data_IF_250908991773
#
_entry.id   IF_250908991773
#
_cell.length_a   1.000
_cell.length_b   1.000
_cell.length_c   1.000
_cell.angle_alpha   90.00
_cell.angle_beta   90.00
_cell.angle_gamma   90.00
#
_symmetry.space_group_name_H-M   'P 1'
#
loop_
_entity.id
_entity.type
_entity.pdbx_description
1 polymer ?
#
# COMPACT_ATOMS: atom_id res chain seq x y z
N UNK A 1 -11.47 17.19 5.31
CA UNK A 1 -10.50 16.67 5.56
C UNK A 1 -9.83 17.81 6.33
N UNK A 2 -8.39 17.44 7.11
CA UNK A 2 -7.29 18.25 7.93
C UNK A 2 -6.36 18.88 7.29
N UNK A 3 -6.24 19.64 6.82
CA UNK A 3 -5.15 20.01 6.11
C UNK A 3 -4.17 20.56 7.16
N UNK A 4 -2.77 20.55 7.22
CA UNK A 4 -1.49 21.20 8.28
C UNK A 4 -1.26 22.64 7.49
N UNK A 5 -1.67 23.21 7.32
CA UNK A 5 -0.71 24.63 7.30
C UNK A 5 0.64 24.96 7.64
N UNK A 6 0.49 24.82 9.06
CA UNK A 6 2.42 24.62 9.67
C UNK A 6 3.14 24.23 9.22
N UNK A 7 2.96 22.61 9.14
CA UNK A 7 3.89 22.05 7.78
C UNK A 7 4.61 22.59 6.71
N UNK A 8 3.93 23.31 5.97
CA UNK A 8 4.83 24.24 5.23
C UNK A 8 5.77 24.95 5.72
N UNK A 9 5.43 25.25 6.54
CA UNK A 9 7.09 26.05 7.05
C UNK A 9 8.53 25.44 8.12
N UNK A 10 7.98 24.51 7.80
CA UNK A 10 8.96 23.11 8.61
C UNK A 10 9.31 22.33 6.89
N UNK A 11 8.89 22.84 5.83
CA UNK A 11 9.17 22.16 4.66
C UNK A 11 8.28 20.74 4.40
N UNK A 12 7.57 20.19 4.76
CA UNK A 12 6.63 19.52 4.66
C UNK A 12 5.19 19.67 3.89
N UNK A 13 5.60 19.48 2.29
CA UNK A 13 4.82 20.07 1.52
C UNK A 13 4.27 18.49 0.29
N UNK A 14 3.37 18.78 -0.30
CA UNK A 14 2.67 18.20 -1.36
C UNK A 14 3.88 18.63 -2.56
N UNK A 15 3.82 17.94 -3.92
CA UNK A 15 4.62 18.06 -5.00
C UNK A 15 5.06 19.62 -5.52
N UNK A 16 3.56 20.28 -5.25
CA UNK A 16 3.03 21.62 -5.69
C UNK A 16 3.59 22.24 -4.66
N UNK A 17 4.06 22.18 -3.33
CA UNK A 17 4.15 23.16 -2.35
C UNK A 17 2.70 23.34 -1.89
N UNK A 18 1.56 22.60 -1.36
CA UNK A 18 0.44 22.60 -0.62
C UNK A 18 0.85 22.07 0.09
N UNK A 19 -0.04 22.57 1.55
CA UNK A 19 -0.09 22.15 2.75
C UNK A 19 -0.36 20.23 2.61
N UNK A 20 -0.05 19.70 3.42
CA UNK A 20 -0.21 18.08 3.34
C UNK A 20 -2.18 17.92 4.57
N UNK A 21 -2.41 16.55 3.97
CA UNK A 21 -3.50 16.63 4.51
C UNK A 21 -3.73 15.37 5.31
N UNK A 22 -4.99 14.83 6.44
CA UNK A 22 -5.47 13.85 6.39
C UNK A 22 -6.98 13.85 6.64
N UNK A 23 -7.51 12.70 7.00
CA UNK A 23 -8.98 12.48 7.65
C UNK A 23 -8.67 11.86 8.98
N UNK A 24 -9.20 12.38 10.05
CA UNK A 24 -9.73 11.63 11.07
C UNK A 24 -10.77 11.36 11.56
N UNK A 25 -11.68 10.20 11.57
CA UNK A 25 -12.55 10.10 12.34
C UNK A 25 -12.16 9.57 13.96
N UNK A 26 -12.75 9.69 14.72
CA UNK A 26 -12.43 9.76 16.10
C UNK A 26 -12.82 8.70 17.03
N UNK A 27 -12.00 7.54 17.41
CA UNK A 27 -12.56 6.25 18.07
C UNK A 27 -13.52 6.56 19.17
N UNK A 28 -14.29 5.64 19.78
CA UNK A 28 -14.99 5.84 20.49
C UNK A 28 -15.34 4.22 21.87
N UNK A 29 -15.55 4.53 23.16
CA UNK A 29 -15.90 3.50 24.03
C UNK A 29 -14.66 2.89 24.15
N UNK A 30 -14.30 1.67 24.28
CA UNK A 30 -13.29 0.91 24.35
C UNK A 30 -11.97 0.93 23.75
N UNK A 31 -12.44 1.54 22.00
CA UNK A 31 -11.43 1.70 20.65
C UNK A 31 -11.06 3.15 21.03
N UNK A 32 -11.39 4.29 22.16
CA UNK A 32 -11.04 5.30 22.15
C UNK A 32 -9.45 5.62 22.25
N UNK A 33 -8.71 4.97 22.75
CA UNK A 33 -7.27 4.71 22.78
C UNK A 33 -6.61 3.36 21.55
N UNK A 34 -7.57 3.17 21.04
CA UNK A 34 -6.81 2.64 19.81
C UNK A 34 -6.79 3.52 18.27
N UNK A 35 -6.26 3.15 17.41
CA UNK A 35 -5.59 3.68 16.59
C UNK A 35 -5.18 2.93 15.16
N UNK A 36 -6.07 3.25 14.02
CA UNK A 36 -5.72 2.47 12.47
C UNK A 36 -5.32 3.73 11.86
N UNK A 37 -4.13 3.99 11.25
CA UNK A 37 -3.28 5.19 10.04
C UNK A 37 -3.58 4.22 8.91
N UNK A 38 -4.38 4.22 7.98
CA UNK A 38 -4.24 4.02 6.67
C UNK A 38 -3.67 4.87 5.85
N UNK A 39 -2.69 5.06 5.09
CA UNK A 39 -1.69 5.16 3.71
C UNK A 39 -2.83 5.47 2.56
N UNK A 40 -3.31 6.11 1.94
CA UNK A 40 -3.56 6.22 0.97
C UNK A 40 -2.80 5.73 -0.32
N UNK A 41 -3.44 5.52 -1.54
CA UNK A 41 -2.55 4.57 -2.90
C UNK A 41 -2.72 5.83 -3.73
N UNK A 42 -1.93 5.35 -4.81
CA UNK A 42 -2.29 5.86 -6.35
C UNK A 42 -0.76 6.24 -6.68
N UNK A 43 -0.19 5.31 -7.15
CA UNK A 43 1.30 4.94 -8.16
C UNK A 43 2.23 6.09 -7.50
N UNK A 44 2.67 6.32 -8.10
CA UNK A 44 4.55 6.98 -8.11
C UNK A 44 4.31 7.86 -9.16
N UNK A 45 5.17 8.69 -9.56
CA UNK A 45 5.92 9.65 -10.44
C UNK A 45 7.65 9.41 -10.33
N UNK A 46 8.28 9.01 -11.45
CA UNK A 46 9.78 8.72 -11.42
C UNK A 46 10.50 9.42 -12.51
N UNK A 47 9.74 10.28 -13.36
CA UNK A 47 11.19 11.19 -13.83
C UNK A 47 10.53 12.35 -13.07
N UNK A 48 11.16 13.76 -13.83
CA UNK A 48 10.61 15.40 -13.59
C UNK A 48 9.25 15.81 -14.37
N UNK A 49 9.11 14.96 -15.91
CA UNK A 49 7.88 15.26 -16.36
C UNK A 49 6.74 14.44 -15.77
N UNK A 50 6.85 13.25 -15.31
CA UNK A 50 5.66 12.72 -14.71
C UNK A 50 5.48 13.29 -13.42
N UNK A 51 6.46 14.13 -12.79
CA UNK A 51 6.06 14.28 -11.11
C UNK A 51 5.25 15.76 -11.67
N UNK A 52 5.81 15.92 -12.37
CA UNK A 52 5.47 17.93 -12.72
C UNK A 52 3.86 17.62 -13.36
N UNK A 53 3.68 16.55 -14.25
CA UNK A 53 2.18 16.36 -14.49
C UNK A 53 1.57 15.77 -12.83
N UNK A 54 2.29 15.04 -12.61
CA UNK A 54 1.49 14.52 -11.23
C UNK A 54 1.05 15.79 -10.37
N UNK A 55 1.92 16.88 -9.92
CA UNK A 55 1.69 17.87 -9.41
C UNK A 55 0.39 18.76 -9.47
N UNK A 56 -0.17 18.72 -10.84
CA UNK A 56 -1.53 19.46 -11.39
C UNK A 56 -2.80 18.54 -11.04
N UNK A 57 -2.30 17.27 -9.70
CA UNK A 57 -3.88 16.48 -9.95
C UNK A 57 -3.74 16.43 -7.74
N UNK A 58 -4.79 15.72 -7.96
CA UNK A 58 -5.03 15.40 -6.16
C UNK A 58 -3.92 14.24 -6.02
N UNK A 59 -2.97 13.92 -6.52
CA UNK A 59 -1.86 12.85 -6.64
C UNK A 59 -0.60 13.92 -6.06
N UNK A 60 -0.60 15.03 -6.26
CA UNK A 60 0.60 15.97 -6.35
C UNK A 60 0.41 17.15 -5.31
N UNK A 61 -1.06 17.18 -5.21
CA UNK A 61 -1.55 18.81 -4.18
C UNK A 61 -2.73 18.44 -3.27
N UNK A 62 -2.87 18.92 -2.63
CA UNK A 62 -4.22 18.88 -2.12
C UNK A 62 -5.21 19.96 -2.27
N UNK A 63 -4.68 20.87 -2.98
CA UNK A 63 -5.98 21.92 -3.73
C UNK A 63 -6.61 21.44 -4.94
N UNK A 64 -6.02 20.26 -5.28
CA UNK A 64 -6.94 19.25 -5.89
C UNK A 64 -7.55 18.01 -5.86
N UNK A 65 -7.51 17.69 -4.36
CA UNK A 65 -8.22 16.57 -3.58
C UNK A 65 -9.39 17.26 -3.23
N UNK A 66 -10.16 16.07 -3.25
CA UNK A 66 -11.21 15.93 -2.64
C UNK A 66 -11.66 16.27 -0.96
N UNK A 67 -12.55 16.60 -0.69
CA UNK A 67 -12.77 17.65 1.12
C UNK A 67 -13.39 15.98 1.41
N UNK A 68 -13.47 15.54 0.95
CA UNK A 68 -14.87 14.38 1.15
C UNK A 68 -14.25 13.32 1.54
N UNK A 69 -13.87 12.23 2.03
CA UNK A 69 -13.70 10.37 1.81
C UNK A 69 -13.84 9.67 2.51
N UNK A 70 -14.78 8.65 1.92
CA UNK A 70 -15.36 7.75 2.04
C UNK A 70 -14.46 6.70 2.96
N UNK A 71 -15.16 6.55 4.57
CA UNK A 71 -14.70 5.60 5.53
C UNK A 71 -15.42 4.04 5.17
N UNK A 72 -14.61 3.13 4.33
CA UNK A 72 -15.47 1.86 3.84
C UNK A 72 -14.29 0.75 4.24
N UNK A 73 -14.57 -0.54 4.23
CA UNK A 73 -14.10 -1.50 4.31
C UNK A 73 -13.71 -1.44 6.22
N UNK A 74 -12.28 -1.73 6.05
CA UNK A 74 -11.47 -1.40 7.82
C UNK A 74 -11.32 -0.31 8.18
N UNK A 75 -11.95 0.53 7.59
CA UNK A 75 -12.19 1.93 7.91
C UNK A 75 -13.85 2.30 8.36
N UNK A 76 -14.93 1.39 7.45
CA UNK A 76 -16.03 1.44 8.46
C UNK A 76 -16.09 1.72 9.72
N UNK A 77 -17.29 2.40 10.57
CA UNK A 77 -16.83 2.66 11.55
C UNK A 77 -18.80 2.19 12.16
N UNK A 78 -18.78 1.03 10.92
CA UNK A 78 -20.22 0.06 11.54
C UNK A 78 -19.48 -1.06 12.09
N UNK A 79 -19.93 -1.64 13.18
CA UNK A 79 -19.64 -2.58 13.71
C UNK A 79 -20.31 -4.13 12.95
N UNK A 80 -21.46 -3.86 12.11
CA UNK A 80 -21.39 -5.58 11.34
C UNK A 80 -20.50 -5.38 9.66
N UNK A 81 -19.58 -4.29 9.53
CA UNK A 81 -18.71 -4.17 8.26
C UNK A 81 -17.38 -4.50 9.49
N UNK A 82 -16.55 -3.63 10.19
CA UNK A 82 -15.52 -3.44 10.59
C UNK A 82 -15.54 -4.53 11.88
N UNK A 83 -15.88 -5.49 12.32
CA UNK A 83 -16.35 -5.95 13.54
C UNK A 83 -14.91 -5.76 14.74
N UNK A 84 -13.70 -5.65 14.13
CA UNK A 84 -12.51 -5.51 15.39
C UNK A 84 -11.75 -3.83 15.34
N UNK A 85 -12.45 -2.96 14.34
CA UNK A 85 -11.39 -1.79 14.20
C UNK A 85 -12.88 -0.89 14.09
N UNK A 86 -14.43 -1.05 14.49
CA UNK A 86 -15.42 0.14 14.13
C UNK A 86 -15.41 1.12 15.21
N UNK A 87 -14.52 0.90 16.01
CA UNK A 87 -14.34 2.10 17.13
C UNK A 87 -13.40 2.81 17.51
N UNK A 88 -12.15 2.18 16.69
CA UNK A 88 -10.65 2.68 16.91
C UNK A 88 -10.75 4.23 16.26
N UNK A 89 -9.80 5.01 16.79
CA UNK A 89 -9.52 6.47 16.06
C UNK A 89 -9.02 5.77 14.38
N UNK A 90 -9.33 6.52 13.33
CA UNK A 90 -9.29 6.13 12.27
C UNK A 90 -8.93 7.35 11.41
N UNK A 91 -7.37 6.74 10.84
CA UNK A 91 -6.97 7.80 10.21
C UNK A 91 -6.86 7.53 8.58
N UNK A 92 -7.33 8.72 7.84
CA UNK A 92 -6.80 8.26 6.28
C UNK A 92 -5.67 9.89 6.15
N UNK A 93 -4.22 9.27 5.66
CA UNK A 93 -3.03 9.74 5.37
C UNK A 93 -3.23 10.06 4.31
N UNK A 94 -3.60 11.36 3.59
CA UNK A 94 -3.78 11.61 2.43
C UNK A 94 -2.35 11.93 1.32
N UNK A 95 -2.14 10.79 -0.20
CA UNK A 95 -1.16 11.16 -0.71
C UNK A 95 -1.21 11.93 -1.69
N UNK A 96 0.31 12.85 -1.75
CA UNK A 96 0.37 14.07 -2.22
C UNK A 96 2.12 14.00 -2.67
N UNK A 97 2.73 12.74 -2.53
CA UNK A 97 4.19 13.24 -2.37
C UNK A 97 5.32 11.82 -3.38
N UNK A 98 4.17 11.38 -4.17
CA UNK A 98 4.84 10.68 -4.89
C UNK A 98 5.52 9.43 -4.96
N UNK A 99 5.98 9.16 -3.38
CA UNK A 99 7.24 8.05 -3.49
C UNK A 99 6.65 7.58 -2.26
N UNK A 100 5.59 6.82 -1.93
CA UNK A 100 5.13 6.24 -0.47
C UNK A 100 5.62 6.78 0.45
N UNK A 101 5.18 8.25 0.51
CA UNK A 101 5.35 9.37 1.91
C UNK A 101 7.23 8.66 2.61
N UNK A 102 8.19 8.50 1.17
CA UNK A 102 9.66 8.17 1.49
C UNK A 102 10.58 9.19 0.79
N UNK A 103 9.76 10.24 0.11
CA UNK A 103 11.29 11.22 -0.49
C UNK A 103 11.43 12.25 0.59
N UNK A 104 12.66 12.96 0.41
CA UNK A 104 13.08 14.07 1.22
C UNK A 104 14.08 14.50 0.20
N UNK A 105 13.36 15.18 -0.80
CA UNK A 105 14.44 16.09 -1.90
C UNK A 105 13.81 17.00 -2.58
N UNK A 106 14.24 17.67 -3.51
CA UNK A 106 13.28 18.87 -4.28
C UNK A 106 13.87 18.93 -5.42
N UNK A 107 13.40 19.08 -6.82
CA UNK A 107 13.95 19.32 -8.09
C UNK A 107 13.53 21.03 -8.39
N UNK A 108 14.40 21.93 -8.74
CA UNK A 108 14.19 23.27 -9.24
C UNK A 108 14.96 23.52 -10.92
N UNK A 109 14.09 23.71 -11.90
CA UNK A 109 14.37 23.83 -12.99
C UNK A 109 15.47 25.63 -13.63
N UNK A 110 14.91 26.61 -12.32
CA UNK A 110 15.92 27.57 -12.62
C UNK A 110 14.03 28.71 -12.41
N UNK A 111 12.71 27.76 -13.08
CA UNK A 111 11.82 28.48 -12.94
C UNK A 111 10.06 27.80 -11.85
N UNK A 112 10.37 26.57 -11.72
CA UNK A 112 9.58 26.19 -10.91
C UNK A 112 10.69 25.04 -9.56
N UNK A 113 9.18 24.67 -8.80
CA UNK A 113 10.26 23.12 -8.08
C UNK A 113 9.10 22.50 -7.59
N UNK A 114 10.00 21.04 -7.79
CA UNK A 114 9.17 20.01 -7.26
C UNK A 114 9.02 19.64 -6.26
N UNK A 115 8.85 19.24 -5.14
CA UNK A 115 8.76 18.98 -4.12
C UNK A 115 8.90 17.33 -3.76
N UNK A 116 9.69 16.85 -3.05
CA UNK A 116 9.73 15.39 -3.24
C UNK A 116 9.95 14.75 -1.15
N UNK A 117 8.53 15.27 -0.82
CA UNK A 117 8.44 15.45 0.85
C UNK A 117 8.20 14.79 1.73
N UNK A 118 7.81 13.31 1.22
CA UNK A 118 6.92 12.06 1.70
C UNK A 118 7.25 12.04 3.12
N UNK A 119 8.58 11.82 3.19
CA UNK A 119 8.95 11.35 4.63
C UNK A 119 9.05 12.63 5.83
N UNK A 120 8.86 13.96 5.44
CA UNK A 120 8.67 14.75 5.67
C UNK A 120 7.13 15.42 6.25
N UNK A 121 6.14 14.87 5.26
CA UNK A 121 4.50 14.69 5.79
C UNK A 121 4.26 13.44 6.80
N UNK A 122 4.72 12.69 6.50
CA UNK A 122 4.90 11.36 7.65
C UNK A 122 4.91 12.12 8.86
N UNK A 123 6.17 12.95 8.98
CA UNK A 123 6.32 13.29 10.29
C UNK A 123 5.68 14.23 10.72
N UNK A 124 5.27 15.25 9.84
CA UNK A 124 4.16 16.19 10.32
C UNK A 124 2.58 15.61 10.93
N UNK A 125 2.27 14.57 9.69
CA UNK A 125 1.04 14.10 10.58
C UNK A 125 1.16 13.54 11.92
N UNK A 126 2.35 12.39 11.83
CA UNK A 126 2.13 11.81 13.23
C UNK A 126 2.32 12.66 14.36
N UNK A 127 3.41 13.54 14.22
CA UNK A 127 3.22 14.82 15.45
C UNK A 127 1.92 15.52 16.02
N UNK A 128 1.25 16.02 14.61
CA UNK A 128 -0.46 16.56 14.79
C UNK A 128 -1.20 15.13 15.67
N UNK A 129 -0.98 14.45 14.87
CA UNK A 129 -1.97 12.89 15.88
C UNK A 129 -1.64 12.78 17.15
N UNK A 130 -0.47 12.92 17.06
CA UNK A 130 0.10 12.97 18.87
C UNK A 130 -0.57 13.80 19.52
N UNK A 131 -0.58 15.33 19.58
CA UNK A 131 -1.72 16.15 20.24
C UNK A 131 -2.97 16.10 20.06
N UNK A 132 -3.17 15.10 18.70
CA UNK A 132 -5.02 14.41 19.36
C UNK A 132 -5.14 13.08 20.04
N UNK A 133 -4.57 12.99 20.87
CA UNK A 133 -4.22 11.53 21.46
C UNK A 133 -3.18 10.16 21.22
N UNK A 134 -2.60 10.10 19.69
CA UNK A 134 -2.18 9.14 19.02
C UNK A 134 -0.89 8.96 20.83
N UNK A 135 -0.25 10.00 20.90
CA UNK A 135 1.13 9.36 22.08
C UNK A 135 0.35 8.61 23.16
N UNK A 136 -0.66 8.48 23.71
CA UNK A 136 -1.43 8.01 24.40
C UNK A 136 -2.36 6.93 23.73
N UNK A 137 -1.68 6.04 22.65
CA UNK A 137 -2.47 4.65 21.93
C UNK A 137 -2.12 3.51 22.67
N UNK A 138 -2.75 2.68 22.58
CA UNK A 138 -2.90 1.42 23.26
C UNK A 138 -2.61 0.40 22.66
N UNK A 139 -3.03 0.47 20.88
CA UNK A 139 -3.18 -0.19 20.09
C UNK A 139 -3.28 0.22 19.06
N UNK A 140 -2.02 0.03 17.79
CA UNK A 140 -2.09 0.37 16.58
C UNK A 140 -1.90 -0.29 15.45
N UNK A 141 -2.86 -0.19 14.53
CA UNK A 141 -2.74 -0.64 13.45
C UNK A 141 -2.11 0.19 12.31
N UNK A 142 -1.16 0.30 11.90
CA UNK A 142 -0.52 0.48 10.24
C UNK A 142 -0.92 0.16 9.06
N UNK A 143 -1.94 0.80 8.16
CA UNK A 143 -2.03 0.23 6.97
C UNK A 143 -2.20 1.05 5.98
N UNK A 144 -2.48 0.56 4.70
CA UNK A 144 -2.54 0.98 3.67
C UNK A 144 -2.85 0.13 2.28
N UNK A 145 -3.09 0.82 1.23
CA UNK A 145 -3.54 0.01 -0.06
C UNK A 145 -2.36 0.38 -1.03
N UNK A 146 -1.65 -0.09 -1.88
CA UNK A 146 -1.22 -0.57 -3.09
C UNK A 146 0.29 0.64 -3.07
N UNK A 147 0.43 1.85 -2.95
CA UNK A 147 1.33 2.82 -3.16
C UNK A 147 1.44 3.07 -1.34
N UNK A 148 0.07 3.02 -0.69
CA UNK A 148 -0.08 3.37 0.30
C UNK A 148 0.30 1.94 0.94
N UNK A 149 0.12 0.78 0.64
CA UNK A 149 0.64 -0.51 1.51
C UNK A 149 1.86 -1.01 1.13
N UNK A 150 2.51 -0.26 0.14
CA UNK A 150 3.93 -0.13 0.30
C UNK A 150 4.44 1.09 0.71
N UNK A 151 4.17 2.12 1.67
CA UNK A 151 4.74 3.06 2.55
C UNK A 151 4.64 1.87 3.96
N UNK A 152 3.80 1.42 4.63
CA UNK A 152 4.21 0.75 5.48
C UNK A 152 5.08 0.03 5.77
N UNK A 153 6.05 -0.83 4.29
CA UNK A 153 7.19 -1.25 4.87
C UNK A 153 8.04 -0.14 5.36
N UNK A 154 7.94 0.86 5.34
CA UNK A 154 8.99 1.97 5.86
C UNK A 154 9.23 2.58 7.03
N UNK A 155 7.52 2.69 7.11
CA UNK A 155 7.22 3.16 8.01
C UNK A 155 6.91 2.55 9.62
N UNK A 156 6.77 1.14 9.69
CA UNK A 156 6.13 0.58 10.12
C UNK A 156 6.77 0.52 11.64
N UNK A 157 8.15 0.31 11.49
CA UNK A 157 9.30 0.22 12.26
C UNK A 157 9.06 1.48 13.39
N UNK A 158 9.45 2.67 12.34
CA UNK A 158 8.99 3.71 13.02
C UNK A 158 7.88 4.39 13.67
N UNK A 159 7.09 3.82 13.13
CA UNK A 159 5.87 4.16 14.17
C UNK A 159 5.80 3.28 15.56
N UNK A 160 6.37 1.93 15.65
CA UNK A 160 6.29 1.46 16.71
C UNK A 160 7.07 1.88 17.70
N UNK A 161 8.56 2.63 17.25
CA UNK A 161 9.41 3.50 18.45
C UNK A 161 8.74 5.22 18.63
N UNK A 162 8.01 5.40 17.83
CA UNK A 162 7.33 6.81 18.13
C UNK A 162 5.99 6.82 19.18
N UNK A 163 5.53 5.42 19.35
CA UNK A 163 4.55 5.08 20.41
C UNK A 163 4.69 4.51 21.58
N UNK A 164 3.86 4.97 22.72
CA UNK A 164 4.65 3.62 24.17
C UNK A 164 5.03 2.64 23.82
N UNK A 165 6.28 2.17 24.73
CA UNK A 165 6.69 0.72 24.81
C UNK A 165 5.45 -0.31 25.54
N UNK A 166 4.43 0.07 25.80
CA UNK A 166 3.43 -0.70 26.11
C UNK A 166 2.34 -1.00 24.73
N UNK A 167 2.10 0.00 24.10
CA UNK A 167 1.63 -0.02 22.95
C UNK A 167 1.76 -1.28 22.28
N UNK A 168 0.37 -1.98 21.66
CA UNK A 168 0.24 -2.92 20.76
C UNK A 168 0.51 -2.07 19.35
N UNK A 169 2.25 -2.12 18.04
CA UNK A 169 1.58 -2.04 17.79
C UNK A 169 1.60 -2.93 16.28
N UNK A 170 1.16 -3.17 15.16
CA UNK A 170 1.62 -4.01 13.94
C UNK A 170 1.09 -3.28 12.85
N UNK A 171 1.47 -3.54 11.62
CA UNK A 171 1.41 -3.23 10.33
C UNK A 171 0.92 -4.05 9.32
N UNK A 172 0.24 -3.53 8.43
CA UNK A 172 -0.69 -4.59 7.75
C UNK A 172 -0.50 -3.64 5.98
N UNK A 173 0.44 -4.74 5.35
CA UNK A 173 -0.26 -4.00 3.62
C UNK A 173 -1.00 -4.85 2.92
N UNK A 174 -1.62 -3.77 2.41
CA UNK A 174 -2.75 -4.39 1.40
C UNK A 174 -2.00 -4.05 -0.52
N UNK A 175 -2.49 -4.87 -0.94
CA UNK A 175 -1.83 -4.81 -2.24
C UNK A 175 -0.13 -4.31 -2.70
N UNK A 176 0.41 -3.97 -1.69
CA UNK A 176 1.52 -3.40 -1.57
C UNK A 176 2.96 -3.97 -1.69
N UNK A 177 2.48 -5.61 -1.95
CA UNK A 177 3.90 -6.55 -2.51
C UNK A 177 4.29 -6.60 -3.53
N UNK A 178 4.78 -5.57 -4.05
CA UNK A 178 5.50 -5.76 -5.34
C UNK A 178 6.44 -6.04 -6.18
N UNK A 179 6.45 -6.99 -6.69
CA UNK A 179 8.05 -7.96 -7.01
C UNK A 179 8.72 -7.26 -8.09
N UNK A 180 9.79 -7.27 -7.51
CA UNK A 180 10.74 -6.90 -8.72
C UNK A 180 11.51 -8.30 -9.61
N UNK A 181 10.40 -8.24 -10.43
CA UNK A 181 10.50 -9.14 -11.61
C UNK A 181 10.48 -8.55 -13.15
N UNK A 182 10.97 -9.90 -14.30
CA UNK A 182 11.15 -9.42 -15.31
C UNK A 182 8.90 -9.71 -16.08
N UNK A 183 9.31 -8.62 -17.42
CA UNK A 183 7.45 -8.65 -17.79
C UNK A 183 8.08 -9.76 -18.75
N UNK A 184 6.70 -10.26 -19.35
CA UNK A 184 6.73 -11.73 -20.40
C UNK A 184 7.56 -11.37 -22.00
N UNK A 185 8.28 -10.07 -22.03
CA UNK A 185 9.57 -9.81 -22.80
C UNK A 185 10.52 -10.16 -22.34
N UNK A 186 10.89 -10.45 -21.09
CA UNK A 186 12.00 -11.05 -19.71
C UNK A 186 12.85 -9.39 -20.09
N UNK A 187 12.26 -8.39 -19.68
CA UNK A 187 12.61 -7.25 -19.33
C UNK A 187 12.46 -6.69 -18.20
N UNK A 188 12.79 -5.72 -16.99
CA UNK A 188 12.91 -5.60 -15.55
C UNK A 188 12.05 -3.97 -15.79
N UNK A 189 10.67 -4.23 -16.13
CA UNK A 189 9.76 -2.90 -16.38
C UNK A 189 9.74 -1.74 -15.06
N UNK A 190 9.29 -2.70 -13.85
CA UNK A 190 9.60 -1.70 -12.46
C UNK A 190 10.78 -1.71 -11.99
N UNK A 191 12.09 -2.58 -12.35
CA UNK A 191 13.24 -1.93 -11.60
C UNK A 191 13.62 -0.57 -11.89
N UNK A 192 13.65 -0.11 -13.46
CA UNK A 192 14.42 1.32 -13.99
C UNK A 192 13.68 2.39 -13.24
N UNK A 193 11.86 2.15 -13.12
CA UNK A 193 10.98 3.35 -12.39
C UNK A 193 11.54 3.41 -10.99
N UNK A 194 11.61 2.10 -10.12
CA UNK A 194 11.54 2.40 -8.88
C UNK A 194 12.92 2.86 -8.69
N UNK A 195 14.08 2.79 -9.78
CA UNK A 195 15.88 3.23 -9.28
C UNK A 195 15.81 4.69 -9.44
N UNK A 196 14.71 5.02 -10.65
CA UNK A 196 14.44 6.72 -11.37
C UNK A 196 14.26 7.37 -9.92
N UNK A 197 12.95 6.81 -9.81
CA UNK A 197 11.86 7.32 -8.37
C UNK A 197 13.10 7.79 -7.05
N UNK A 198 13.42 6.43 -6.91
CA UNK A 198 14.71 6.38 -5.39
C UNK A 198 15.80 7.23 -5.23
N UNK A 199 16.06 7.94 -7.00
CA UNK A 199 17.34 8.67 -6.93
C UNK A 199 16.53 9.94 -7.09
N UNK A 200 15.70 10.38 -7.87
CA UNK A 200 14.71 11.65 -7.94
C UNK A 200 14.38 12.14 -6.63
N UNK A 201 13.74 11.12 -6.24
CA UNK A 201 13.06 11.64 -4.83
C UNK A 201 13.71 11.64 -3.54
N UNK A 202 14.99 11.62 -3.61
CA UNK A 202 15.61 11.03 -2.61
C UNK A 202 15.45 10.04 -1.32
N UNK A 203 14.87 8.97 -2.05
CA UNK A 203 14.55 8.14 -0.73
C UNK A 203 15.22 7.69 -0.26
N UNK A 204 16.60 7.17 -0.55
CA UNK A 204 17.61 6.41 -0.06
C UNK A 204 17.60 6.39 1.44
N UNK A 205 17.82 8.06 1.68
CA UNK A 205 17.99 7.96 3.44
C UNK A 205 17.02 7.59 4.37
N UNK A 206 15.99 7.38 3.98
CA UNK A 206 14.67 6.71 4.64
C UNK A 206 14.09 5.43 4.53
N UNK A 207 15.08 4.90 3.71
CA UNK A 207 14.70 3.55 3.78
C UNK A 207 16.02 2.72 4.69
N UNK A 208 15.22 1.33 5.50
CA UNK A 208 15.81 0.79 6.44
C UNK A 208 17.62 0.41 5.90
N UNK A 209 18.56 0.86 7.15
CA UNK A 209 19.74 0.91 6.73
C UNK A 209 20.02 -0.61 6.86
N UNK A 210 19.59 -1.63 7.59
CA UNK A 210 20.17 -2.92 7.35
C UNK A 210 19.97 -3.46 6.00
N UNK A 211 18.50 -3.09 5.26
CA UNK A 211 18.14 -3.29 4.12
C UNK A 211 19.60 -2.72 3.06
N UNK A 212 19.40 -1.60 3.47
CA UNK A 212 20.83 -0.87 2.41
C UNK A 212 21.90 -1.16 2.61
N UNK A 213 22.56 -1.68 3.86
CA UNK A 213 23.55 -2.68 3.83
C UNK A 213 23.97 -3.86 3.43
N UNK A 214 22.88 -4.57 2.97
CA UNK A 214 22.74 -5.94 2.53
C UNK A 214 23.00 -5.87 0.91
N UNK A 215 22.45 -4.94 0.27
CA UNK A 215 22.32 -5.17 -1.12
C UNK A 215 22.78 -3.86 -1.72
N UNK A 216 23.77 -4.02 -3.12
CA UNK A 216 24.31 -3.09 -3.39
C UNK A 216 23.82 -1.85 -4.31
N UNK A 217 22.41 -2.20 -4.39
CA UNK A 217 21.37 -0.84 -5.00
C UNK A 217 20.13 -0.35 -3.95
N UNK A 218 20.57 0.67 -3.69
CA UNK A 218 19.22 1.42 -2.68
C UNK A 218 17.80 1.01 -3.13
N UNK A 219 17.70 0.90 -4.26
CA UNK A 219 16.38 0.85 -4.68
C UNK A 219 15.98 -0.36 -4.45
N UNK A 220 17.08 -1.70 -4.49
CA UNK A 220 16.59 -2.69 -3.47
C UNK A 220 14.98 -2.85 -2.88
N UNK A 221 15.90 -1.55 -1.58
CA UNK A 221 15.13 -1.62 -0.18
C UNK A 221 13.85 -0.83 -0.31
N UNK A 222 13.90 -0.34 -2.00
CA UNK A 222 11.84 0.35 -2.37
C UNK A 222 11.32 -0.75 -2.56
N UNK A 223 11.91 -2.49 -2.85
CA UNK A 223 11.17 -3.44 -3.05
C UNK A 223 10.95 -4.01 -1.68
N UNK A 224 9.27 -4.49 -1.30
CA UNK A 224 9.07 -5.04 -0.18
C UNK A 224 10.19 -6.38 -0.16
N UNK A 225 10.40 -7.47 -1.15
CA UNK A 225 11.24 -8.93 -1.56
C UNK A 225 12.14 -8.01 -0.29
N UNK A 226 12.84 -7.28 -0.66
CA UNK A 226 13.86 -6.81 0.27
C UNK A 226 14.12 -6.25 1.27
N UNK A 227 12.94 -5.36 1.56
CA UNK A 227 12.33 -4.24 2.90
C UNK A 227 12.24 -5.85 4.06
N UNK A 228 10.90 -6.50 3.49
CA UNK A 228 10.46 -7.45 4.65
C UNK A 228 11.27 -7.92 5.94
N UNK A 229 12.05 -8.61 5.43
CA UNK A 229 13.32 -9.06 6.09
C UNK A 229 13.87 -8.58 7.19
N UNK A 230 13.54 -7.28 7.10
CA UNK A 230 14.28 -5.67 8.10
C UNK A 230 13.21 -5.49 8.94
N UNK A 231 12.30 -5.88 8.76
CA UNK A 231 11.48 -4.83 9.82
C UNK A 231 10.82 -6.08 10.86
N UNK A 232 11.01 -5.02 12.22
CA UNK A 232 11.13 -5.74 13.46
C UNK A 232 9.50 -6.56 13.93
N UNK A 233 8.96 -4.87 13.90
CA UNK A 233 7.30 -5.04 14.45
C UNK A 233 6.62 -6.08 13.42
N UNK A 234 4.98 -6.38 14.09
CA UNK A 234 4.54 -7.80 13.34
C UNK A 234 4.15 -6.98 12.38
N UNK A 235 4.12 -8.17 11.63
CA UNK A 235 3.75 -7.54 10.18
C UNK A 235 2.92 -8.69 9.24
N UNK A 236 2.01 -7.83 8.27
CA UNK A 236 0.84 -8.65 7.27
C UNK A 236 0.69 -8.32 6.37
N UNK A 237 0.74 -9.73 5.85
CA UNK A 237 0.45 -9.06 4.17
C UNK A 237 -0.85 -9.74 3.82
N UNK A 238 -1.65 -8.91 3.13
CA UNK A 238 -2.51 -8.52 2.08
C UNK A 238 -2.55 -8.65 1.07
N UNK A 239 -2.70 -9.67 0.08
CA UNK A 239 -2.06 -9.28 -1.31
C UNK A 239 -2.72 -10.34 -2.20
N UNK A 240 -3.28 -10.32 -3.35
CA UNK A 240 -3.58 -11.13 -4.36
C UNK A 240 -2.51 -11.36 -5.09
N UNK A 241 -2.35 -13.11 -5.67
CA UNK A 241 -1.43 -13.55 -6.29
C UNK A 241 -1.00 -12.92 -7.88
N UNK A 242 -2.34 -12.44 -8.23
CA UNK A 242 -2.67 -11.65 -9.53
C UNK A 242 -3.29 -10.27 -9.47
N UNK A 243 -2.59 -10.07 -8.77
CA UNK A 243 -2.59 -8.52 -8.52
C UNK A 243 -2.74 -7.24 -9.85
N UNK A 244 -3.92 -7.04 -9.95
CA UNK A 244 -4.01 -6.34 -11.23
C UNK A 244 -3.27 -5.30 -11.88
N UNK A 245 -3.31 -4.13 -10.94
CA UNK A 245 -1.57 -3.22 -11.01
C UNK A 245 -0.94 -4.06 -11.62
N UNK A 246 -0.08 -4.99 -10.68
CA UNK A 246 1.13 -5.86 -11.47
C UNK A 246 1.18 -6.09 -12.22
N UNK A 247 -0.15 -7.23 -12.59
CA UNK A 247 -0.64 -8.08 -13.82
C UNK A 247 -0.54 -7.10 -15.19
N UNK A 248 -1.44 -5.72 -15.28
CA UNK A 248 -1.58 -4.70 -16.49
C UNK A 248 -0.52 -4.03 -16.75
N UNK A 249 0.16 -3.57 -15.65
CA UNK A 249 1.60 -1.98 -15.85
C UNK A 249 2.66 -2.47 -15.57
N UNK A 250 3.24 -4.13 -15.06
CA UNK A 250 4.39 -4.54 -14.45
C UNK A 250 4.60 -5.67 -15.20
N UNK A 251 4.09 -6.85 -15.22
CA UNK A 251 4.01 -8.17 -15.83
C UNK A 251 3.79 -8.16 -17.51
N UNK A 252 2.93 -7.31 -17.62
CA UNK A 252 2.31 -7.23 -19.03
C UNK A 252 2.11 -5.82 -19.31
N UNK A 253 3.06 -5.26 -19.24
CA UNK A 253 2.53 -3.06 -19.94
C UNK A 253 2.64 -3.44 -21.39
N UNK A 254 2.10 -2.15 -22.16
CA UNK A 254 1.88 -2.44 -23.27
C UNK A 254 2.75 -2.65 -24.44
N UNK A 255 4.50 -2.19 -23.25
CA UNK A 255 5.24 -1.80 -24.12
C UNK A 255 6.26 -3.68 -24.38
N UNK A 256 5.16 -4.64 -23.47
CA UNK A 256 5.66 -5.78 -23.62
C UNK A 256 4.28 -6.40 -24.45
N UNK A 257 3.67 -5.99 -24.77
CA UNK A 257 2.86 -6.43 -25.61
C UNK A 257 1.91 -5.70 -26.54
N UNK A 258 2.95 -5.76 -27.63
CA UNK A 258 3.00 -4.84 -28.77
C UNK A 258 1.58 -4.92 -29.77
N UNK A 259 1.99 -6.32 -30.08
CA UNK A 259 0.50 -7.13 -30.88
C UNK A 259 -1.00 -7.04 -29.57
N UNK A 260 -0.97 -6.78 -28.82
CA UNK A 260 -1.97 -6.67 -27.84
C UNK A 260 -2.73 -8.12 -27.41
N UNK A 261 -2.21 -9.31 -27.45
CA UNK A 261 -2.17 -10.59 -27.55
C UNK A 261 -3.23 -11.06 -26.00
N UNK A 262 -2.63 -10.11 -25.19
CA UNK A 262 -2.95 -10.07 -23.71
C UNK A 262 -4.23 -9.59 -23.24
N UNK A 263 -4.95 -8.42 -24.79
CA UNK A 263 -5.77 -7.70 -24.61
C UNK A 263 -7.08 -8.61 -23.54
N UNK A 264 -7.57 -9.09 -23.74
CA UNK A 264 -8.74 -9.96 -23.45
C UNK A 264 -8.85 -10.63 -22.74
N UNK A 265 -7.58 -10.92 -21.93
CA UNK A 265 -6.95 -11.92 -21.08
C UNK A 265 -7.22 -10.23 -19.34
N UNK A 266 -6.51 -9.63 -19.78
CA UNK A 266 -6.44 -8.22 -18.78
C UNK A 266 -8.44 -7.71 -18.59
N UNK A 267 -9.02 -7.93 -19.98
CA UNK A 267 -10.02 -7.14 -19.28
C UNK A 267 -10.71 -7.95 -18.61
N UNK A 268 -10.49 -9.52 -19.20
CA UNK A 268 -11.13 -10.65 -18.22
C UNK A 268 -10.43 -11.83 -18.32
N UNK A 269 -10.14 -12.54 -16.93
CA UNK A 269 -9.20 -13.68 -16.68
C UNK A 269 -9.71 -14.83 -16.98
N UNK A 270 -11.13 -14.69 -17.25
CA UNK A 270 -11.47 -16.58 -18.00
C UNK A 270 -11.19 -16.30 -19.35
N UNK A 271 -11.29 -15.40 -19.76
CA UNK A 271 -10.33 -14.97 -21.60
C UNK A 271 -9.35 -15.61 -21.65
N UNK A 272 -7.97 -15.60 -20.74
CA UNK A 272 -6.94 -15.94 -20.84
C UNK A 272 -6.49 -17.49 -21.30
N UNK A 273 -6.33 -17.54 -22.77
CA UNK A 273 -5.04 -18.38 -23.19
C UNK A 273 -4.46 -19.69 -21.92
N UNK A 274 -4.91 -21.41 -22.12
CA UNK A 274 -4.20 -22.06 -21.55
C UNK A 274 -2.26 -21.60 -21.52
N UNK A 275 -1.82 -20.91 -22.31
CA UNK A 275 -0.54 -20.57 -21.88
C UNK A 275 -0.53 -19.31 -21.38
N UNK A 276 -1.32 -18.24 -21.62
CA UNK A 276 -1.43 -16.76 -21.12
C UNK A 276 -1.61 -17.36 -19.48
N UNK A 277 -2.39 -18.47 -18.73
CA UNK A 277 -2.95 -19.22 -17.86
C UNK A 277 -1.62 -19.68 -17.56
N UNK A 278 -0.48 -20.42 -17.55
CA UNK A 278 0.27 -20.52 -17.31
C UNK A 278 1.30 -19.99 -17.13
N UNK A 279 2.01 -18.52 -17.82
CA UNK A 279 2.28 -17.66 -17.34
C UNK A 279 2.09 -16.90 -16.43
N UNK A 280 1.11 -16.68 -16.08
CA UNK A 280 0.28 -16.26 -15.00
C UNK A 280 0.35 -16.94 -13.61
N UNK A 281 0.48 -18.38 -13.75
CA UNK A 281 0.87 -18.98 -12.72
C UNK A 281 2.41 -18.87 -12.53
N UNK A 282 3.24 -18.61 -13.34
CA UNK A 282 4.63 -18.67 -13.03
C UNK A 282 4.57 -17.21 -12.36
N UNK A 283 3.36 -15.98 -12.57
CA UNK A 283 4.00 -14.74 -11.76
C UNK A 283 3.78 -15.06 -10.55
N UNK A 284 2.28 -15.91 -10.01
CA UNK A 284 2.26 -15.77 -9.01
C UNK A 284 3.29 -16.99 -7.97
N UNK A 285 4.11 -18.05 -8.54
CA UNK A 285 5.06 -18.75 -7.99
C UNK A 285 6.34 -17.97 -7.66
N UNK A 286 6.49 -16.75 -8.64
CA UNK A 286 7.10 -15.97 -7.88
C UNK A 286 6.83 -15.01 -6.86
N UNK A 287 6.05 -14.97 -6.61
CA UNK A 287 5.31 -14.33 -5.22
C UNK A 287 5.57 -14.88 -4.32
N UNK A 288 5.13 -16.01 -4.12
CA UNK A 288 5.40 -17.00 -3.39
C UNK A 288 6.82 -17.52 -3.07
N UNK A 289 6.97 -17.34 -3.70
CA UNK A 289 9.00 -17.68 -3.54
C UNK A 289 9.56 -16.52 -2.67
N UNK A 290 8.93 -15.30 -3.43
CA UNK A 290 9.37 -13.85 -2.68
C UNK A 290 9.12 -13.66 -0.77
N UNK A 291 7.60 -14.51 -0.62
CA UNK A 291 7.23 -14.59 0.82
C UNK A 291 8.03 -15.83 1.27
N UNK A 292 8.65 -16.97 1.08
CA UNK A 292 9.02 -17.82 1.77
C UNK A 292 10.11 -17.95 2.91
N UNK A 293 10.47 -16.32 2.81
CA UNK A 293 11.86 -16.01 4.05
C UNK A 293 10.83 -15.13 4.82
N UNK A 294 9.81 -14.96 4.67
CA UNK A 294 8.79 -14.25 5.76
C UNK A 294 7.94 -15.24 6.35
N UNK A 295 7.61 -16.58 5.88
CA UNK A 295 6.73 -17.90 6.16
C UNK A 295 6.97 -18.73 7.16
N UNK A 296 8.34 -18.43 7.82
CA UNK A 296 9.05 -18.67 9.20
C UNK A 296 8.53 -17.46 10.45
N UNK A 297 8.04 -16.50 9.97
CA UNK A 297 8.02 -15.95 11.08
C UNK A 297 6.49 -15.81 11.76
N UNK A 298 7.51 -15.93 13.50
CA UNK A 298 5.76 -16.05 14.26
C UNK A 298 4.90 -15.25 14.66
N UNK A 299 5.25 -14.52 14.48
CA UNK A 299 4.84 -12.80 14.63
C UNK A 299 3.69 -12.19 13.36
N UNK A 300 4.32 -12.71 12.07
CA UNK A 300 4.31 -12.69 10.69
C UNK A 300 2.95 -13.01 10.29
N UNK A 301 1.81 -12.39 9.94
CA UNK A 301 1.11 -13.00 8.56
C UNK A 301 0.79 -12.62 7.21
N UNK A 302 -0.07 -14.07 6.40
CA UNK A 302 -0.44 -12.82 5.43
C UNK A 302 -1.43 -13.58 4.82
N UNK A 303 -2.70 -13.34 4.09
CA UNK A 303 -3.92 -13.95 2.93
C UNK A 303 -2.90 -13.45 1.55
N UNK A 304 -2.66 -14.45 0.52
CA UNK A 304 -2.64 -14.25 -0.34
C UNK A 304 -3.94 -15.01 -1.32
N UNK A 305 -4.54 -14.35 -1.65
CA UNK A 305 -6.36 -15.08 -2.45
C UNK A 305 -5.45 -14.99 -3.59
N UNK A 306 -6.45 -16.06 -5.31
CA UNK A 306 -6.29 -15.91 -6.02
C UNK A 306 -7.41 -14.96 -7.15
N UNK A 307 -7.74 -14.13 -6.53
CA UNK A 307 -8.66 -13.01 -7.08
C UNK A 307 -8.17 -11.99 -8.44
N UNK A 308 -8.50 -11.53 -9.15
CA UNK A 308 -7.80 -10.53 -10.13
C UNK A 308 -8.18 -9.46 -9.38
N UNK A 309 -7.48 -8.93 -8.46
CA UNK A 309 -7.84 -7.48 -7.10
C UNK A 309 -6.58 -6.51 -7.32
N UNK A 310 -7.22 -5.33 -6.87
CA UNK A 310 -6.16 -4.51 -6.53
C UNK A 310 -6.63 -3.78 -5.20
N UNK A 311 -6.15 -4.04 -3.85
CA UNK A 311 -6.81 -3.40 -2.73
C UNK A 311 -7.89 -3.91 -2.39
N UNK A 312 -7.94 -4.61 -1.47
CA UNK A 312 -9.43 -5.57 -0.74
C UNK A 312 -9.85 -4.76 0.80
N UNK A 313 -8.84 -4.11 1.31
CA UNK A 313 -8.80 -3.87 2.54
C UNK A 313 -10.16 -2.59 2.70
N UNK A 314 -9.90 -1.69 2.04
CA UNK A 314 -10.71 -0.76 1.51
C UNK A 314 -12.02 -0.59 0.88
N UNK A 315 -12.43 -1.52 0.62
CA UNK A 315 -13.67 -2.11 -0.37
C UNK A 315 -14.46 -3.50 0.37
N UNK A 316 -15.70 -2.44 1.02
CA UNK A 316 -16.73 -3.61 1.46
C UNK A 316 -17.03 -5.26 0.91
N UNK A 317 -16.93 -5.17 -0.28
CA UNK A 317 -17.34 -6.37 -0.98
C UNK A 317 -16.83 -7.07 -0.77
N UNK A 318 -14.99 -6.80 -0.70
CA UNK A 318 -13.86 -7.99 -0.52
C UNK A 318 -13.49 -8.10 1.30
N UNK A 319 -13.55 -7.07 2.13
CA UNK A 319 -13.25 -6.66 3.37
C UNK A 319 -14.54 -7.65 4.58
N UNK A 320 -15.61 -7.49 4.07
CA UNK A 320 -16.36 -8.51 4.93
C UNK A 320 -17.95 -8.72 4.55
N UNK A 321 -18.62 -8.22 3.32
CA UNK A 321 -20.03 -8.18 3.17
C UNK A 321 -20.32 -9.64 3.04
N UNK A 322 -21.08 -10.23 3.26
CA UNK A 322 -22.02 -11.21 3.63
C UNK A 322 -21.16 -12.33 1.86
N UNK A 323 -21.34 -11.29 0.78
CA UNK A 323 -20.90 -12.26 -0.10
C UNK A 323 -19.09 -12.08 -0.74
N UNK A 324 -18.08 -11.44 -0.01
CA UNK A 324 -16.82 -11.50 0.38
C UNK A 324 -16.22 -12.80 -0.28
N UNK A 325 -15.03 -12.68 -0.58
CA UNK A 325 -14.38 -13.82 -0.81
C UNK A 325 -13.44 -13.87 0.21
N UNK A 326 -13.69 -15.50 0.21
CA UNK A 326 -13.27 -16.33 1.60
C UNK A 326 -12.45 -17.26 1.23
N UNK A 327 -11.35 -17.31 2.11
CA UNK A 327 -10.19 -18.05 2.30
C UNK A 327 -9.88 -19.13 3.24
N UNK A 328 -10.47 -20.32 2.98
CA UNK A 328 -10.58 -21.19 4.10
C UNK A 328 -11.64 -20.86 5.49
N UNK A 329 -12.64 -20.28 4.46
CA UNK A 329 -13.95 -19.79 5.11
C UNK A 329 -13.93 -18.84 6.28
N UNK A 330 -12.41 -18.24 5.88
CA UNK A 330 -12.34 -16.87 6.78
C UNK A 330 -12.38 -15.68 5.74
N UNK A 331 -13.23 -14.88 5.95
CA UNK A 331 -13.11 -13.32 5.13
C UNK A 331 -11.48 -12.40 5.58
N UNK A 332 -11.32 -11.77 4.25
CA UNK A 332 -10.29 -11.03 4.60
C UNK A 332 -9.99 -10.37 6.40
N UNK A 333 -11.37 -9.51 6.52
CA UNK A 333 -11.77 -8.93 8.14
C UNK A 333 -11.02 -9.98 9.23
N UNK A 334 -11.89 -11.42 9.22
CA UNK A 334 -11.70 -12.42 9.96
C UNK A 334 -10.06 -12.30 9.77
N UNK A 335 -9.67 -12.64 9.03
CA UNK A 335 -8.13 -13.15 9.10
C UNK A 335 -7.13 -12.13 9.58
N UNK A 336 -7.59 -10.87 9.52
CA UNK A 336 -6.80 -9.82 9.91
C UNK A 336 -7.08 -9.55 11.22
N UNK A 337 -7.92 -9.30 11.44
CA UNK A 337 -8.37 -9.49 13.00
C UNK A 337 -8.03 -10.09 13.91
N UNK A 338 -7.75 -11.74 13.25
CA UNK A 338 -7.50 -13.34 14.06
C UNK A 338 -6.26 -12.82 14.59
N UNK A 339 -5.20 -12.43 13.20
CA UNK A 339 -3.82 -12.17 13.34
C UNK A 339 -3.55 -11.01 14.55
N UNK A 340 -4.95 -9.63 14.20
CA UNK A 340 -3.95 -8.37 14.73
C UNK A 340 -4.13 -8.87 16.53
N UNK A 341 -5.52 -9.48 16.82
CA UNK A 341 -5.48 -9.44 18.33
C UNK A 341 -4.88 -11.31 18.34
N UNK A 342 -4.09 -11.64 18.06
CA UNK A 342 -3.61 -13.23 18.42
C UNK A 342 -4.35 -14.44 18.70
N UNK A 343 -5.71 -14.07 17.90
CA UNK A 343 -6.72 -15.62 17.80
C UNK A 343 -6.20 -16.55 17.24
N UNK A 344 -5.55 -16.03 16.14
CA UNK A 344 -4.98 -17.86 14.90
C UNK A 344 -3.44 -16.79 14.51
N UNK A 345 -2.78 -18.26 14.19
CA UNK A 345 -1.90 -17.92 13.25
C UNK A 345 -2.32 -17.54 11.72
N UNK A 346 -2.21 -16.85 11.28
CA UNK A 346 -2.93 -16.64 9.78
C UNK A 346 -1.72 -16.47 8.60
N UNK A 347 -1.65 -17.54 7.36
CA UNK A 347 -0.62 -17.94 6.54
C UNK A 347 -1.08 -18.58 5.71
N UNK A 348 -1.92 -18.13 5.41
CA UNK A 348 -3.35 -18.63 4.10
C UNK A 348 -2.41 -18.10 2.67
N UNK A 349 -2.52 -19.45 1.81
CA UNK A 349 -2.18 -19.08 0.65
C UNK A 349 -3.42 -19.53 -0.28
N UNK A 350 -4.23 -19.08 -1.13
CA UNK A 350 -5.23 -19.75 -2.01
C UNK A 350 -4.57 -20.55 -3.01
N UNK A 351 -5.15 -21.66 -3.62
CA UNK A 351 -5.18 -22.49 -4.50
C UNK A 351 -4.99 -21.52 -6.08
N UNK A 352 -4.17 -21.97 -6.65
CA UNK A 352 -4.38 -21.88 -8.18
C UNK A 352 -5.50 -21.07 -8.90
N UNK A 353 -5.56 -20.12 -9.55
CA UNK A 353 -6.67 -19.48 -10.69
C UNK A 353 -7.06 -20.53 -11.64
N UNK A 354 -8.24 -20.70 -11.68
CA UNK A 354 -9.55 -20.16 -11.36
C UNK A 354 -10.45 -21.33 -10.80
N UNK A 355 -9.54 -21.49 -9.18
CA UNK A 355 -9.84 -22.45 -8.66
C UNK A 355 -11.51 -21.74 -7.33
N UNK A 356 -11.01 -20.74 -6.76
CA UNK A 356 -11.55 -19.81 -6.21
C UNK A 356 -13.13 -18.73 -6.46
N UNK A 357 -13.94 -19.50 -6.65
CA UNK A 357 -15.35 -19.32 -7.03
C UNK A 357 -15.93 -18.21 -6.27
N UNK A 358 -14.93 -17.47 -5.02
CA UNK A 358 -15.77 -16.55 -4.10
C UNK A 358 -15.20 -14.98 -5.03
N UNK A 359 -14.45 -15.16 -6.00
CA UNK A 359 -13.74 -14.03 -6.08
C UNK A 359 -14.66 -12.96 -6.67
N UNK A 360 -14.60 -11.88 -6.49
CA UNK A 360 -15.68 -10.57 -6.48
C UNK A 360 -15.67 -10.29 -8.24
N UNK A 361 -17.05 -10.68 -8.88
CA UNK A 361 -16.97 -10.17 -10.48
C UNK A 361 -16.51 -8.91 -10.50
N UNK A 362 -15.28 -8.75 -10.89
CA UNK A 362 -14.74 -7.40 -11.36
C UNK A 362 -15.19 -7.38 -12.27
N UNK A 363 -16.48 -6.55 -12.72
CA UNK A 363 -16.82 -6.09 -14.23
C UNK A 363 -15.65 -4.10 -14.22
N UNK A 364 -15.12 -4.34 -15.19
CA UNK A 364 -14.72 -3.13 -15.71
C UNK A 364 -13.09 -2.51 -15.06
N UNK A 365 -12.25 -2.18 -15.79
CA UNK A 365 -11.40 -1.40 -14.79
C UNK A 365 -11.83 -0.24 -15.15
N UNK A 366 -13.21 0.75 -14.84
CA UNK A 366 -13.53 1.66 -14.96
C UNK A 366 -14.09 2.61 -13.84
N UNK A 367 -12.72 3.00 -13.13
CA UNK A 367 -13.03 4.53 -12.37
C UNK A 367 -11.96 4.43 -10.80
N UNK A 368 -10.94 2.78 -11.11
CA UNK A 368 -10.13 3.45 -10.27
C UNK A 368 -8.90 4.18 -11.41
N UNK A 369 -8.83 5.53 -11.52
CA UNK A 369 -8.26 6.32 -12.28
C UNK A 369 -6.53 5.64 -11.78
N UNK A 370 -5.91 5.11 -12.09
CA UNK A 370 -4.87 4.56 -11.93
C UNK A 370 -3.84 5.74 -12.80
N UNK A 371 -4.15 7.19 -12.68
CA UNK A 371 -3.27 7.99 -13.49
C UNK A 371 -1.90 7.47 -13.19
N UNK A 372 -1.01 7.61 -14.20
CA UNK A 372 0.34 7.80 -13.93
C UNK A 372 0.44 9.36 -13.16
#
# INVERSE_FOLDING_TARGET
MTLLPHAVSIGAVCIDGSAPAYHLDAGFGAGARNWLLQFEGGGWCNDVASCAARATTGRGSTLYKRELEPFLGILSNDPTMNPDFYNWNRVKLRYCDGASFTGDSEYYNGTSILYFRGQRIWNAIISDLFSKGLMQAEKALLSGCSAGGLATFFHCDDLAQRLPATATVKCMSDAGFFLDTKDISGNNTIRPFFSSLVTLQGVQKNLNKNCLTSYDYAYKCFFPQYALPFIRTPYFILNSAYDTYQFHHIFVPPSADPSGRWRRCKSNPQACSPLQMTILQGFRIKMLIALRPFGGSRNGGFLIDSCFTHCQSESQDTWFAPNSPRLHNKTIAEAVGDWYFERAVVKEVDCPYPCDSNCPNQTSPSEMIIGL
#
